data_IF_901141871958
#
_entry.id   IF_901141871958
#
_cell.length_a   1.000
_cell.length_b   1.000
_cell.length_c   1.000
_cell.angle_alpha   90.00
_cell.angle_beta   90.00
_cell.angle_gamma   90.00
#
_symmetry.space_group_name_H-M   'P 1'
#
loop_
_entity.id
_entity.type
_entity.pdbx_description
1 polymer ?
#
# COMPACT_ATOMS: atom_id res chain seq x y z
N UNK A 1 10.20 4.79 -8.22
CA UNK A 1 9.52 3.48 -8.12
C UNK A 1 8.00 3.83 -7.08
N UNK A 2 8.38 4.03 -5.79
CA UNK A 2 7.37 4.61 -4.92
C UNK A 2 6.17 5.33 -6.01
N UNK A 3 6.73 6.30 -6.38
CA UNK A 3 5.56 7.16 -7.10
C UNK A 3 4.88 6.69 -8.18
N UNK A 4 5.21 6.06 -8.86
CA UNK A 4 4.49 5.26 -9.98
C UNK A 4 3.85 4.12 -9.42
N UNK A 5 4.26 3.19 -8.60
CA UNK A 5 3.12 2.40 -8.01
C UNK A 5 2.15 3.04 -7.14
N UNK A 6 2.57 4.11 -6.42
CA UNK A 6 1.32 4.70 -5.78
C UNK A 6 0.17 5.67 -6.35
N UNK A 7 0.76 6.05 -7.87
CA UNK A 7 -0.04 6.39 -8.74
C UNK A 7 -1.14 5.53 -9.60
N UNK A 8 -0.29 4.11 -9.23
CA UNK A 8 -1.18 3.21 -9.59
C UNK A 8 -3.11 2.52 -8.80
N UNK A 9 -2.37 2.78 -7.79
CA UNK A 9 -2.56 2.57 -6.93
C UNK A 9 -4.30 3.41 -6.55
N UNK A 10 -3.48 4.81 -6.42
CA UNK A 10 -4.69 5.89 -6.53
C UNK A 10 -5.80 5.88 -7.32
N UNK A 11 -5.33 4.88 -8.67
CA UNK A 11 -6.43 5.01 -9.70
C UNK A 11 -7.28 3.64 -9.33
N UNK A 12 -6.59 2.60 -8.08
CA UNK A 12 -7.49 1.32 -7.74
C UNK A 12 -8.69 1.52 -7.20
N UNK A 13 -9.78 1.13 -7.25
CA UNK A 13 -10.77 1.29 -6.41
C UNK A 13 -10.63 0.34 -5.16
N UNK A 14 -9.64 -0.56 -4.89
CA UNK A 14 -9.23 -1.29 -3.83
C UNK A 14 -7.39 -0.88 -3.73
N UNK A 15 -7.04 -0.11 -3.41
CA UNK A 15 -5.43 0.23 -3.85
C UNK A 15 -4.58 -1.20 -2.76
N UNK A 16 -4.86 -1.46 -1.49
CA UNK A 16 -4.73 -2.51 -0.87
C UNK A 16 -4.55 -3.73 -1.45
N UNK A 17 -5.51 -4.00 -2.14
CA UNK A 17 -5.84 -5.27 -2.60
C UNK A 17 -4.92 -5.45 -4.18
N UNK A 18 -4.81 -4.86 -5.05
CA UNK A 18 -3.89 -4.23 -6.27
C UNK A 18 -2.23 -3.88 -5.53
N UNK A 19 -2.01 -3.26 -4.19
CA UNK A 19 -0.91 -3.24 -3.75
C UNK A 19 0.07 -4.65 -3.43
N UNK A 20 -0.84 -6.05 -2.69
CA UNK A 20 -0.52 -7.47 -2.53
C UNK A 20 -0.16 -7.91 -3.86
N UNK A 21 -0.68 -7.56 -5.25
CA UNK A 21 -1.13 -7.94 -6.30
C UNK A 21 0.15 -7.66 -7.30
N UNK A 22 1.08 -6.96 -6.85
CA UNK A 22 1.66 -6.54 -7.55
C UNK A 22 3.10 -6.66 -6.66
N UNK A 23 3.25 -6.52 -5.55
CA UNK A 23 4.37 -6.42 -4.72
C UNK A 23 4.56 -8.36 -4.61
N UNK A 24 3.61 -8.41 -4.07
CA UNK A 24 3.63 -10.20 -3.43
C UNK A 24 3.05 -10.85 -4.63
N UNK A 25 2.62 -10.37 -5.27
CA UNK A 25 1.43 -12.01 -6.67
C UNK A 25 0.49 -12.53 -5.99
N UNK A 26 -0.15 -11.85 -4.97
CA UNK A 26 -1.32 -12.52 -4.04
C UNK A 26 -2.11 -11.75 -3.68
N UNK A 27 -3.20 -12.16 -3.68
CA UNK A 27 -4.31 -11.48 -2.58
C UNK A 27 -4.41 -11.68 -0.96
N UNK A 28 -4.26 -10.25 -0.25
CA UNK A 28 -4.33 -9.96 1.15
C UNK A 28 -5.35 -10.75 1.70
N UNK A 29 -5.24 -11.52 2.59
CA UNK A 29 -5.80 -11.69 3.44
C UNK A 29 -6.69 -10.87 4.31
N UNK A 30 -8.15 -11.30 5.33
CA UNK A 30 -9.02 -10.04 5.75
C UNK A 30 -7.97 -9.33 6.98
N UNK A 31 -6.94 -9.65 7.37
CA UNK A 31 -6.57 -8.65 8.28
C UNK A 31 -5.06 -7.76 7.82
N UNK A 32 -4.79 -8.57 6.58
CA UNK A 32 -4.05 -7.97 6.01
C UNK A 32 -4.61 -6.57 5.44
N UNK A 33 -5.84 -7.12 4.60
CA UNK A 33 -6.87 -5.77 3.91
C UNK A 33 -6.95 -4.94 4.81
N UNK A 34 -7.62 -5.08 6.45
CA UNK A 34 -7.95 -4.59 7.15
C UNK A 34 -6.74 -3.96 7.65
N UNK A 35 -5.46 -3.82 7.66
CA UNK A 35 -4.24 -2.93 8.31
C UNK A 35 -3.85 -1.81 7.34
N UNK A 36 -4.10 -2.83 6.35
CA UNK A 36 -3.71 -1.73 4.59
C UNK A 36 -4.24 -0.40 5.32
N UNK A 37 -5.88 -0.53 4.94
CA UNK A 37 -7.09 0.27 5.17
C UNK A 37 -6.48 0.97 5.90
N UNK A 38 -6.36 0.74 7.14
CA UNK A 38 -6.17 1.58 8.41
C UNK A 38 -4.81 2.55 8.58
N UNK A 39 -4.33 1.80 7.91
CA UNK A 39 -2.36 2.48 7.55
C UNK A 39 -3.21 3.61 6.94
N UNK A 40 -3.85 3.41 5.70
CA UNK A 40 -4.15 4.51 4.66
C UNK A 40 -4.57 5.32 5.46
N UNK A 41 -6.18 5.23 5.96
CA UNK A 41 -6.69 5.81 6.76
C UNK A 41 -5.92 7.04 7.75
N UNK A 42 -4.86 6.67 8.42
CA UNK A 42 -4.48 7.26 9.77
C UNK A 42 -3.39 7.86 8.87
N UNK A 43 -2.50 7.76 7.90
CA UNK A 43 -1.56 8.44 6.91
C UNK A 43 -2.43 9.56 6.22
N UNK A 44 -3.45 9.50 5.58
CA UNK A 44 -4.24 10.17 5.03
C UNK A 44 -4.65 10.85 6.21
N UNK A 45 -5.00 11.03 7.16
CA UNK A 45 -5.56 12.24 8.00
C UNK A 45 -4.13 12.88 8.49
N UNK A 46 -2.69 12.04 8.51
CA UNK A 46 -2.03 12.99 9.14
C UNK A 46 -1.51 14.13 8.16
N UNK A 47 -1.55 13.65 6.87
CA UNK A 47 -1.17 14.32 5.87
C UNK A 47 -2.57 15.29 5.08
N UNK A 48 -3.09 15.80 6.10
CA UNK A 48 -4.47 16.61 6.11
C UNK A 48 -5.42 16.01 4.96
N UNK A 49 -5.88 14.82 4.85
CA UNK A 49 -6.43 14.51 3.50
C UNK A 49 -5.87 13.85 2.21
N UNK A 50 -4.20 14.66 2.02
CA UNK A 50 -3.19 13.79 0.92
C UNK A 50 -3.35 12.67 0.67
N UNK A 51 -4.20 11.78 0.05
CA UNK A 51 -4.29 10.32 -0.31
C UNK A 51 -2.85 9.85 -1.26
N UNK A 52 -2.48 10.78 -1.70
CA UNK A 52 -0.50 10.43 -2.50
C UNK A 52 0.36 10.56 -1.46
N UNK A 53 0.21 11.09 -0.46
CA UNK A 53 1.21 11.09 0.13
C UNK A 53 1.37 10.22 1.22
N UNK A 54 0.04 9.67 1.42
CA UNK A 54 -0.44 8.52 2.17
C UNK A 54 -0.20 7.19 1.43
N UNK A 55 -0.16 7.18 0.52
CA UNK A 55 0.17 5.76 -0.70
C UNK A 55 1.52 6.04 -0.88
N UNK A 56 2.03 6.99 -0.86
CA UNK A 56 3.77 6.62 -1.03
C UNK A 56 4.11 6.73 -0.36
N UNK A 57 4.35 6.60 1.17
CA UNK A 57 4.18 5.86 2.25
C UNK A 57 3.90 4.36 2.59
N UNK A 58 2.64 4.06 2.14
CA UNK A 58 2.10 2.67 2.30
C UNK A 58 2.70 1.89 1.04
N UNK A 59 3.38 2.40 -0.15
CA UNK A 59 3.94 1.31 -0.98
C UNK A 59 5.51 1.18 -0.33
N UNK A 60 6.10 2.78 0.30
CA UNK A 60 7.56 2.26 0.63
C UNK A 60 7.49 1.26 2.30
N UNK A 61 6.64 1.17 2.70
CA UNK A 61 5.82 0.41 3.77
C UNK A 61 6.06 -1.03 3.12
N UNK A 62 5.24 -1.42 2.13
CA UNK A 62 4.96 -2.73 1.56
C UNK A 62 6.65 -3.09 1.15
N UNK A 63 6.92 -2.17 0.45
CA UNK A 63 8.32 -2.68 -0.22
C UNK A 63 9.30 -3.28 1.25
N UNK A 64 9.39 -2.90 2.19
CA UNK A 64 10.22 -2.44 3.15
C UNK A 64 10.13 -4.10 4.27
N UNK A 65 8.81 -4.65 3.50
CA UNK A 65 8.27 -5.90 4.30
C UNK A 65 9.16 -6.80 3.81
N UNK A 66 9.58 -7.74 5.22
CA UNK A 66 10.00 -9.00 5.06
C UNK A 66 9.19 -9.65 3.80
N UNK A 67 8.17 -9.70 3.29
CA UNK A 67 8.17 -10.80 2.31
C UNK A 67 8.36 -10.37 1.77
N UNK A 68 8.84 -9.24 0.58
CA UNK A 68 9.02 -8.57 -0.26
C UNK A 68 10.41 -8.38 -0.60
N UNK A 69 11.30 -8.52 0.53
CA UNK A 69 12.73 -8.47 0.87
C UNK A 69 12.81 -9.42 0.65
N UNK A 70 12.63 -10.59 0.89
CA UNK A 70 12.97 -12.00 1.33
C UNK A 70 12.92 -12.92 0.05
N UNK A 71 12.62 -12.24 -0.98
CA UNK A 71 12.48 -12.84 -2.13
C UNK A 71 14.40 -13.27 -2.48
N UNK A 72 14.56 -14.59 -2.49
CA UNK A 72 15.83 -15.28 -3.51
C UNK A 72 15.71 -15.88 -4.37
#
# INVERSE_FOLDING_TARGET
>A
MAKAFAKRLKESENPVKLSYRIAYGREPTNIEQTNGINFLKQQTASYSGNIERALIDYCGAIMSANEFIYIE
#
